data_IF_613121987152
#
_entry.id   IF_613121987152
#
_cell.length_a   1.000
_cell.length_b   1.000
_cell.length_c   1.000
_cell.angle_alpha   90.00
_cell.angle_beta   90.00
_cell.angle_gamma   90.00
#
_symmetry.space_group_name_H-M   'P 1'
#
loop_
_entity.id
_entity.type
_entity.pdbx_description
1 polymer ?
#
# COMPACT_ATOMS: atom_id res chain seq x y z
N UNK A 1 -11.32 24.81 -10.14
CA UNK A 1 -11.21 23.20 -10.12
C UNK A 1 -10.34 22.99 -8.82
N UNK A 2 -10.27 23.12 -7.81
CA UNK A 2 -9.17 23.03 -7.09
C UNK A 2 -9.01 21.63 -7.09
N UNK A 3 -7.30 21.67 -7.65
CA UNK A 3 -6.86 20.08 -7.17
C UNK A 3 -6.65 19.87 -5.92
N UNK A 4 -7.23 18.26 -5.63
CA UNK A 4 -7.32 17.38 -4.79
C UNK A 4 -6.33 17.03 -3.85
N UNK A 5 -5.48 18.40 -3.38
CA UNK A 5 -4.16 18.49 -2.63
C UNK A 5 -4.40 17.16 -1.16
N UNK A 6 -4.98 17.24 -0.81
CA UNK A 6 -5.96 15.82 -0.09
C UNK A 6 -5.24 14.38 -0.75
N UNK A 7 -5.90 13.89 -2.01
CA UNK A 7 -5.40 13.10 -2.81
C UNK A 7 -3.73 12.60 -2.72
N UNK A 8 -3.14 13.86 -3.39
CA UNK A 8 -1.45 14.08 -3.31
C UNK A 8 -1.01 13.54 -1.63
N UNK A 9 -1.36 14.34 -0.85
CA UNK A 9 -0.88 14.25 0.47
C UNK A 9 -1.35 12.35 1.04
N UNK A 10 -2.50 11.92 0.48
CA UNK A 10 -2.67 10.74 1.05
C UNK A 10 -1.96 9.39 0.31
N UNK A 11 -1.54 10.05 -1.03
CA UNK A 11 -0.29 9.38 -2.04
C UNK A 11 1.28 9.53 -1.11
N UNK A 12 1.41 10.38 -0.70
CA UNK A 12 2.78 10.58 -0.48
C UNK A 12 2.84 10.09 1.00
N UNK A 13 2.29 9.88 2.02
CA UNK A 13 1.86 9.36 3.44
C UNK A 13 2.49 7.94 3.02
N UNK A 14 1.32 7.23 1.67
CA UNK A 14 1.14 5.34 2.11
C UNK A 14 2.67 5.17 1.24
N UNK A 15 2.82 5.82 0.33
CA UNK A 15 4.43 5.69 -0.27
C UNK A 15 5.44 5.51 0.46
N UNK A 16 5.45 6.68 1.37
CA UNK A 16 7.06 6.74 2.42
C UNK A 16 6.97 5.81 3.79
N UNK A 17 4.99 5.32 3.59
CA UNK A 17 4.89 4.22 5.11
C UNK A 17 5.49 2.58 4.25
N UNK A 18 4.56 3.08 3.38
CA UNK A 18 5.41 1.52 2.38
C UNK A 18 6.86 1.54 2.05
N UNK A 19 7.66 2.19 1.76
CA UNK A 19 8.77 2.52 2.07
C UNK A 19 9.73 1.83 2.96
N UNK A 20 8.98 2.41 4.38
CA UNK A 20 9.72 2.07 5.38
C UNK A 20 9.16 0.35 6.00
N UNK A 21 8.29 0.00 5.51
CA UNK A 21 7.32 -1.46 5.64
C UNK A 21 8.62 -2.42 5.17
N UNK A 22 8.70 -1.90 3.46
CA UNK A 22 9.89 -2.58 3.01
C UNK A 22 10.87 -3.10 3.42
N UNK A 23 11.50 -2.03 4.63
CA UNK A 23 12.84 -2.39 5.53
C UNK A 23 12.30 -2.92 6.66
N UNK A 24 11.72 -2.91 7.24
CA UNK A 24 11.67 -3.38 8.57
C UNK A 24 10.52 -4.38 8.96
N UNK A 25 9.27 -4.74 8.02
CA UNK A 25 8.35 -5.92 8.28
C UNK A 25 9.21 -7.46 7.23
N UNK A 26 8.71 -8.35 7.94
CA UNK A 26 8.61 -9.59 6.95
C UNK A 26 7.55 -9.58 5.80
N UNK A 27 8.02 -9.96 5.12
CA UNK A 27 6.70 -9.92 3.67
C UNK A 27 5.45 -9.97 3.53
N UNK A 28 4.95 -10.96 4.75
CA UNK A 28 3.15 -11.57 5.07
C UNK A 28 3.10 -10.13 5.87
N UNK A 29 3.63 -9.88 7.12
CA UNK A 29 3.07 -8.77 7.63
C UNK A 29 3.03 -7.29 6.97
N UNK A 30 4.29 -6.91 6.05
CA UNK A 30 3.79 -6.32 5.16
C UNK A 30 2.72 -5.98 4.36
N UNK A 31 2.29 -7.28 3.94
CA UNK A 31 1.02 -7.45 3.40
C UNK A 31 -0.19 -6.91 3.54
N UNK A 32 -0.26 -7.81 4.88
CA UNK A 32 -1.03 -7.93 5.99
C UNK A 32 -2.19 -6.12 6.25
N UNK A 33 -0.40 -5.49 6.85
CA UNK A 33 -0.81 -4.11 7.14
C UNK A 33 -0.76 -2.89 5.55
N UNK A 34 -0.44 -3.46 4.79
CA UNK A 34 -0.75 -2.33 3.72
C UNK A 34 -2.03 -3.01 3.25
N UNK A 35 -2.79 -4.13 3.15
CA UNK A 35 -4.10 -4.53 3.22
C UNK A 35 -4.82 -3.61 4.26
N UNK A 36 -4.81 -3.81 5.43
CA UNK A 36 -5.29 -2.95 6.29
C UNK A 36 -5.45 -1.71 5.82
N UNK A 37 -4.07 -0.85 5.53
CA UNK A 37 -4.09 0.57 5.43
C UNK A 37 -4.88 1.20 4.04
N UNK A 38 -4.81 0.12 2.96
CA UNK A 38 -6.26 0.58 1.81
C UNK A 38 -7.68 0.73 2.55
N UNK A 39 -7.62 -0.71 3.06
CA UNK A 39 -9.28 -0.94 3.41
C UNK A 39 -9.50 0.32 4.32
N UNK A 40 -8.56 0.99 4.98
CA UNK A 40 -8.86 1.92 6.17
C UNK A 40 -8.89 3.44 5.54
N UNK A 41 -8.39 3.64 4.79
CA UNK A 41 -8.08 4.77 3.61
C UNK A 41 -9.00 4.95 2.76
N UNK A 42 -10.08 4.05 2.33
CA UNK A 42 -10.87 4.21 1.53
C UNK A 42 -12.04 4.13 2.95
N UNK A 43 -12.22 3.61 3.99
CA UNK A 43 -13.30 3.51 4.79
C UNK A 43 -13.34 5.21 5.50
N UNK A 44 -12.20 5.75 5.86
CA UNK A 44 -11.87 7.15 5.57
C UNK A 44 -12.75 7.98 5.09
N UNK A 45 -12.50 7.98 3.85
CA UNK A 45 -13.48 8.76 2.75
C UNK A 45 -15.09 8.47 2.59
N UNK A 46 -15.68 7.68 3.98
CA UNK A 46 -17.19 7.33 3.91
C UNK A 46 -17.71 8.87 5.27
N UNK A 47 -16.26 9.38 5.54
CA UNK A 47 -16.68 9.92 6.83
C UNK A 47 -16.32 12.00 6.39
N UNK A 48 -15.72 11.56 4.88
CA UNK A 48 -16.08 13.04 4.48
C UNK A 48 -16.80 13.06 3.43
N UNK A 49 -17.99 13.81 3.92
CA UNK A 49 -19.04 14.71 3.06
C UNK A 49 -18.58 14.72 1.45
N UNK A 50 -18.96 14.46 1.15
CA UNK A 50 -19.22 14.38 -0.78
C UNK A 50 -17.91 13.75 -1.36
N UNK A 51 -17.29 12.47 -0.66
CA UNK A 51 -16.51 11.41 -1.61
C UNK A 51 -17.91 10.22 -1.64
N UNK A 52 -17.21 9.68 -2.68
CA UNK A 52 -18.01 8.22 -2.91
C UNK A 52 -16.39 7.82 -2.56
N UNK A 53 -17.01 6.17 -2.00
CA UNK A 53 -16.48 5.01 -2.22
C UNK A 53 -16.29 4.34 -3.31
N UNK A 54 -14.78 4.53 -3.65
CA UNK A 54 -13.77 4.52 -5.07
C UNK A 54 -13.42 2.94 -4.99
N UNK A 55 -14.43 1.50 -5.66
CA UNK A 55 -13.68 0.35 -5.25
C UNK A 55 -13.05 0.50 -6.41
N UNK A 56 -12.25 1.18 -7.69
CA UNK A 56 -11.45 0.84 -8.40
C UNK A 56 -10.40 1.48 -7.44
N UNK A 57 -10.22 2.18 -6.40
CA UNK A 57 -8.91 3.11 -5.90
C UNK A 57 -8.63 1.85 -5.24
N UNK A 58 -9.47 0.89 -4.19
CA UNK A 58 -9.42 -0.73 -3.48
C UNK A 58 -8.75 -1.35 -4.25
N UNK A 59 -9.33 -1.64 -5.32
CA UNK A 59 -8.38 -2.81 -6.18
C UNK A 59 -7.05 -2.21 -6.88
N UNK A 60 -6.84 -1.24 -7.37
CA UNK A 60 -5.49 -0.65 -7.07
C UNK A 60 -4.46 -0.37 -6.31
N UNK A 61 -4.99 -0.19 -5.23
CA UNK A 61 -4.33 -0.38 -4.49
C UNK A 61 -3.97 -1.76 -3.52
N UNK A 62 -4.66 -2.87 -3.80
CA UNK A 62 -4.35 -4.24 -3.82
C UNK A 62 -3.89 -4.86 -4.38
N UNK A 63 -3.85 -4.56 -6.31
CA UNK A 63 -2.77 -5.07 -7.09
C UNK A 63 -1.55 -4.19 -7.03
N UNK A 64 -1.14 -2.98 -6.18
CA UNK A 64 0.13 -2.34 -6.16
C UNK A 64 0.79 -3.19 -5.02
N UNK A 65 0.06 -3.85 -3.88
CA UNK A 65 0.78 -4.37 -2.73
C UNK A 65 0.80 -6.09 -3.36
N UNK A 66 -0.09 -6.76 -4.10
CA UNK A 66 0.64 -7.86 -4.68
C UNK A 66 1.82 -7.86 -5.53
N UNK A 67 1.51 -6.92 -6.43
CA UNK A 67 3.21 -6.80 -7.21
C UNK A 67 4.37 -6.91 -6.38
N UNK A 68 4.12 -5.71 -5.46
CA UNK A 68 5.67 -5.53 -4.60
C UNK A 68 5.80 -6.71 -3.60
N UNK A 69 4.62 -7.76 -3.41
CA UNK A 69 4.70 -8.79 -2.49
C UNK A 69 5.26 -10.08 -3.48
N UNK A 70 5.26 -10.05 -4.89
CA UNK A 70 5.98 -10.76 -5.58
C UNK A 70 7.37 -10.67 -5.86
N UNK A 71 7.73 -8.74 -6.09
CA UNK A 71 8.91 -8.32 -6.07
C UNK A 71 10.28 -8.78 -4.60
N UNK A 72 9.18 -8.58 -3.73
CA UNK A 72 9.94 -8.85 -2.48
C UNK A 72 10.33 -10.13 -1.99
N UNK A 73 9.50 -11.21 -2.45
CA UNK A 73 9.49 -12.69 -2.33
C UNK A 73 10.38 -13.09 -3.51
N UNK A 74 10.54 -12.93 -4.39
CA UNK A 74 11.93 -12.80 -5.91
C UNK A 74 12.96 -12.25 -4.81
N UNK A 75 13.08 -11.19 -4.04
CA UNK A 75 14.77 -10.39 -3.45
C UNK A 75 15.07 -11.84 -2.49
N UNK A 76 13.71 -11.84 -1.83
CA UNK A 76 14.33 -12.86 -0.63
C UNK A 76 14.55 -14.41 -0.90
N UNK A 77 14.08 -14.86 -1.74
CA UNK A 77 14.48 -16.15 -2.16
C UNK A 77 16.09 -15.70 -2.85
N UNK A 78 16.43 -15.55 -4.11
CA UNK A 78 17.72 -14.39 -4.51
C UNK A 78 18.88 -14.15 -3.17
N UNK A 79 18.24 -13.58 -1.98
CA UNK A 79 19.22 -13.39 -0.81
C UNK A 79 19.59 -14.73 -0.33
N UNK A 80 18.76 -15.78 -0.04
CA UNK A 80 18.52 -17.13 0.48
C UNK A 80 19.65 -17.94 -0.28
N UNK A 81 19.34 -17.62 -1.76
CA UNK A 81 20.47 -18.61 -2.62
C UNK A 81 21.57 -17.69 -2.78
N UNK A 82 21.70 -16.49 -2.32
CA UNK A 82 23.07 -16.07 -2.61
C UNK A 82 23.88 -16.23 -1.60
N UNK A 83 23.39 -17.12 -0.16
CA UNK A 83 24.09 -17.44 0.69
C UNK A 83 24.56 -18.67 1.79
N UNK A 84 23.80 -19.46 0.57
CA UNK A 84 24.17 -20.83 0.19
C UNK A 84 25.27 -21.11 -0.72
#
# INVERSE_FOLDING_TARGET
KEFPLDKLYHFIIFFILGLLEMRLLKTRHFFLLGCSIILLAEAQQLFISGRNFEIFDIAAGVLGLVVIYFILKKRSVRNDLSKA
#
